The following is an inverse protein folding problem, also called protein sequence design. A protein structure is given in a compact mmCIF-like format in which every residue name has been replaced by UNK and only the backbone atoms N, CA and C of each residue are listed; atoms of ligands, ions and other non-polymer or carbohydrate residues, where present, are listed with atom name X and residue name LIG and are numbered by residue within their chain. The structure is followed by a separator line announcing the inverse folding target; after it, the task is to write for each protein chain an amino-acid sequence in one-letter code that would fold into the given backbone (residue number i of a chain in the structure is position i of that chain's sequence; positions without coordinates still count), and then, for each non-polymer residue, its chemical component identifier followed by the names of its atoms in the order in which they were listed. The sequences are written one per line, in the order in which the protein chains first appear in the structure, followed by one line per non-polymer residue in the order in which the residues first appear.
data_IF_000542917876
#
_entry.id   IF_000542917876
#
_cell.length_a   1.000
_cell.length_b   1.000
_cell.length_c   1.000
_cell.angle_alpha   90.00
_cell.angle_beta   90.00
_cell.angle_gamma   90.00
#
_symmetry.space_group_name_H-M   'P 1'
#
loop_
_entity.id
_entity.type
_entity.pdbx_description
1 polymer ?
#
# COMPACT_ATOMS: atom_id res chain seq x y z
N UNK A 1 -7.18 24.56 26.36
CA UNK A 1 -6.31 25.09 25.33
C UNK A 1 -7.50 26.00 23.95
N UNK A 2 -6.57 26.60 23.22
CA UNK A 2 -7.85 27.52 22.19
C UNK A 2 -8.57 26.69 21.54
N UNK A 3 -9.34 26.81 20.77
CA UNK A 3 -10.46 26.50 19.60
C UNK A 3 -9.58 26.51 18.25
N UNK A 4 -8.71 26.93 18.44
CA UNK A 4 -8.07 27.34 17.29
C UNK A 4 -6.61 26.06 17.61
N UNK A 5 -5.96 26.03 18.74
CA UNK A 5 -5.01 25.25 19.02
C UNK A 5 -5.56 23.28 18.45
N UNK A 6 -6.93 23.49 19.44
CA UNK A 6 -7.41 21.78 19.22
C UNK A 6 -7.44 21.71 17.91
N UNK A 7 -8.13 22.96 16.83
CA UNK A 7 -8.19 22.55 15.46
C UNK A 7 -7.07 22.74 15.01
N UNK A 8 -5.95 23.10 15.40
CA UNK A 8 -4.35 22.70 14.67
C UNK A 8 -4.37 21.04 14.92
N UNK A 9 -4.24 20.34 16.22
CA UNK A 9 -4.34 19.36 16.96
C UNK A 9 -4.82 18.35 15.96
N UNK A 10 -6.11 18.62 15.80
CA UNK A 10 -7.00 17.60 15.02
C UNK A 10 -6.67 17.43 13.61
N UNK A 11 -6.11 18.89 13.05
CA UNK A 11 -5.63 18.27 11.74
C UNK A 11 -4.22 17.41 11.40
N UNK A 12 -3.31 17.84 12.45
CA UNK A 12 -2.30 17.27 12.47
C UNK A 12 -3.03 15.39 12.36
N UNK A 13 -3.76 15.34 13.32
CA UNK A 13 -3.98 13.53 13.60
C UNK A 13 -4.46 13.27 12.37
N UNK A 14 -5.30 14.21 11.71
CA UNK A 14 -5.67 14.03 10.17
C UNK A 14 -4.74 13.47 8.99
N UNK A 15 -4.06 14.30 9.21
CA UNK A 15 -2.79 14.15 8.29
C UNK A 15 -1.89 13.21 8.74
N UNK A 16 -1.40 12.94 9.71
CA UNK A 16 -0.05 11.86 10.09
C UNK A 16 -1.47 9.96 9.61
N UNK A 17 -2.63 10.34 9.85
CA UNK A 17 -3.48 8.90 9.88
C UNK A 17 -3.92 9.19 8.41
N UNK A 18 -3.84 9.49 7.49
CA UNK A 18 -4.28 9.50 6.21
C UNK A 18 -3.23 9.48 5.71
N UNK A 19 -1.62 9.64 5.85
CA UNK A 19 -0.37 9.02 5.41
C UNK A 19 -0.27 8.15 6.17
N UNK A 20 -0.06 7.38 7.36
CA UNK A 20 -0.33 6.36 7.73
C UNK A 20 -1.18 4.98 7.11
N UNK A 21 -2.09 5.37 6.64
CA UNK A 21 -2.90 4.26 5.96
C UNK A 21 -2.30 4.27 4.50
N UNK A 22 -1.82 5.26 3.91
CA UNK A 22 -1.31 5.36 2.71
C UNK A 22 -0.13 4.54 2.99
N UNK A 23 0.63 4.14 4.05
CA UNK A 23 2.00 3.27 4.19
C UNK A 23 1.11 1.52 4.58
N UNK A 24 0.22 1.69 5.37
CA UNK A 24 -0.53 0.43 5.37
C UNK A 24 -0.87 -0.09 4.12
N UNK A 25 -1.51 0.76 3.12
CA UNK A 25 -1.91 0.32 2.12
C UNK A 25 -1.24 -0.42 0.94
N UNK A 26 0.32 0.18 1.05
CA UNK A 26 1.88 0.08 0.04
C UNK A 26 2.08 -0.67 0.88
N UNK A 27 2.62 -1.64 2.21
CA UNK A 27 2.48 -2.64 2.55
C UNK A 27 1.66 -3.95 2.23
N UNK A 28 0.47 -4.16 2.61
CA UNK A 28 -0.47 -4.66 2.46
C UNK A 28 -0.44 -5.29 0.54
N UNK A 29 -0.41 -4.00 -0.30
CA UNK A 29 -0.24 -4.36 -1.67
C UNK A 29 0.94 -5.24 -2.25
N UNK A 30 2.15 -4.77 -1.47
CA UNK A 30 3.50 -5.74 -1.44
C UNK A 30 3.44 -6.77 -0.89
N UNK A 31 3.10 -6.84 -0.20
CA UNK A 31 2.81 -8.19 0.53
C UNK A 31 1.95 -9.12 -0.21
N UNK A 32 1.25 -8.88 -1.34
CA UNK A 32 0.02 -9.62 -2.24
C UNK A 32 1.16 -10.10 -3.74
N UNK A 33 1.54 -9.07 -4.16
CA UNK A 33 1.94 -9.27 -5.68
C UNK A 33 3.32 -9.54 -5.38
N UNK A 34 3.76 -10.62 -6.82
CA UNK A 34 4.67 -10.89 -7.59
C UNK A 34 5.55 -11.81 -6.17
N UNK A 35 4.66 -12.87 -6.05
CA UNK A 35 5.22 -14.31 -5.79
C UNK A 35 5.24 -15.35 -6.28
N UNK A 36 6.04 -16.70 -6.18
CA UNK A 36 5.74 -18.06 -6.73
C UNK A 36 6.52 -18.86 -5.54
N UNK A 37 5.61 -19.98 -5.23
CA UNK A 37 5.48 -20.94 -3.70
C UNK A 37 4.74 -22.17 -4.44
N UNK A 38 5.62 -23.51 -4.01
CA UNK A 38 4.27 -24.63 -3.91
C UNK A 38 3.21 -24.19 -3.00
N UNK A 39 2.00 -24.49 -3.74
CA UNK A 39 0.79 -24.48 -2.86
C UNK A 39 0.93 -24.61 -1.10
N UNK A 40 1.57 -25.90 -0.47
CA UNK A 40 1.94 -25.88 0.82
C UNK A 40 2.44 -25.10 1.40
N UNK A 41 3.66 -23.79 0.87
CA UNK A 41 4.01 -23.14 1.28
C UNK A 41 3.42 -22.16 1.45
N UNK A 42 2.15 -22.14 0.61
CA UNK A 42 1.58 -20.23 0.02
C UNK A 42 1.51 -19.28 1.35
N UNK A 43 0.96 -20.43 2.64
CA UNK A 43 0.85 -19.27 3.87
C UNK A 43 2.12 -18.23 4.06
N UNK A 44 3.21 -19.71 4.56
CA UNK A 44 4.30 -19.23 4.98
C UNK A 44 5.10 -18.01 4.26
N UNK A 45 4.85 -18.15 2.54
CA UNK A 45 5.38 -17.23 1.61
C UNK A 45 4.63 -16.09 1.71
N UNK A 46 3.75 -16.00 2.06
CA UNK A 46 2.95 -14.47 2.07
C UNK A 46 2.75 -13.82 3.38
N UNK A 47 3.08 -14.66 4.39
CA UNK A 47 3.37 -14.12 5.84
C UNK A 47 4.51 -13.56 5.96
N UNK A 48 5.96 -14.08 5.47
CA UNK A 48 7.24 -13.75 5.15
C UNK A 48 7.17 -12.58 4.57
N UNK A 49 6.64 -12.43 3.48
CA UNK A 49 6.47 -10.99 2.80
C UNK A 49 5.98 -10.10 3.31
N UNK A 50 4.10 -10.22 3.97
CA UNK A 50 4.23 -9.43 5.10
C UNK A 50 4.69 -8.96 6.24
N UNK A 51 5.11 -9.92 7.02
CA UNK A 51 6.59 -9.83 8.12
C UNK A 51 7.77 -8.29 7.24
N UNK A 52 8.28 -8.75 5.68
CA UNK A 52 9.01 -7.90 5.26
C UNK A 52 8.87 -6.48 4.97
N UNK A 53 7.32 -6.78 4.82
CA UNK A 53 6.98 -5.21 4.74
C UNK A 53 6.18 -4.28 6.02
N UNK A 54 6.11 -5.17 6.96
CA UNK A 54 5.29 -4.27 8.16
C UNK A 54 5.86 -3.87 9.18
N UNK A 55 7.58 -3.31 8.88
CA UNK A 55 7.99 -2.78 9.91
C UNK A 55 9.09 -1.30 8.87
N UNK A 56 9.01 -1.34 7.47
CA UNK A 56 9.21 -0.41 6.78
C UNK A 56 8.38 1.14 6.39
N UNK A 57 8.97 2.27 6.33
CA UNK A 57 8.33 3.04 6.71
C UNK A 57 8.13 3.46 4.93
N UNK A 58 7.10 4.66 4.91
CA UNK A 58 6.35 5.00 3.63
C UNK A 58 7.77 5.43 2.28
N UNK A 59 8.40 6.16 3.08
CA UNK A 59 9.74 5.97 2.14
C UNK A 59 10.55 4.39 1.13
N UNK A 60 10.42 3.53 2.54
CA UNK A 60 11.03 2.55 2.06
C UNK A 60 10.16 1.54 0.82
N UNK A 61 8.97 1.86 1.35
CA UNK A 61 7.72 0.93 0.97
C UNK A 61 7.49 1.61 -0.92
N UNK A 62 7.48 2.83 -1.04
CA UNK A 62 7.32 3.43 -1.74
C UNK A 62 8.56 2.94 -3.06
N UNK A 63 9.86 2.79 -2.39
CA UNK A 63 10.82 2.69 -3.25
C UNK A 63 10.76 0.80 -3.39
N UNK A 64 10.39 0.21 -2.82
CA UNK A 64 9.77 -1.58 -3.05
C UNK A 64 8.57 -1.47 -4.01
N UNK A 65 7.30 -0.55 -4.09
CA UNK A 65 6.62 -0.50 -4.73
C UNK A 65 6.98 -0.26 -6.51
N UNK A 66 7.99 0.96 -6.78
CA UNK A 66 8.13 1.15 -7.99
C UNK A 66 9.50 -0.32 -8.59
N UNK A 67 10.01 -0.70 -7.51
CA UNK A 67 11.01 -1.60 -7.71
C UNK A 67 10.02 -3.23 -8.50
N UNK A 68 8.74 -3.21 -8.08
CA UNK A 68 7.71 -4.28 -8.41
C UNK A 68 7.86 -3.97 -10.16
N UNK A 69 7.36 -3.16 -10.57
CA UNK A 69 7.29 -2.86 -12.22
C UNK A 69 8.62 -3.04 -13.15
N UNK A 70 9.29 -3.13 -12.32
CA UNK A 70 10.90 -3.35 -13.05
C UNK A 70 10.86 -5.07 -13.81
N UNK A 71 10.53 -4.18 -15.05
CA UNK A 71 10.53 -5.70 -16.10
C UNK A 71 11.98 -6.27 -16.43
N UNK A 72 12.96 -5.88 -15.72
CA UNK A 72 14.28 -6.64 -15.50
C UNK A 72 14.21 -7.75 -14.53
N UNK A 73 13.39 -7.67 -13.29
CA UNK A 73 13.12 -8.50 -12.21
C UNK A 73 13.50 -10.33 -12.72
N UNK A 74 13.87 -10.54 -12.39
CA UNK A 74 13.95 -12.29 -12.46
C UNK A 74 12.52 -12.96 -12.97
N UNK A 75 12.33 -13.57 -13.93
CA UNK A 75 10.77 -13.97 -13.88
C UNK A 75 10.60 -15.07 -12.90
N UNK A 76 9.13 -14.59 -12.51
CA UNK A 76 8.20 -15.14 -11.62
C UNK A 76 8.08 -16.52 -11.74
N UNK A 77 8.50 -16.95 -13.12
CA UNK A 77 7.81 -17.94 -13.77
C UNK A 77 8.99 -19.36 -14.04
N UNK A 78 9.89 -19.17 -13.72
CA UNK A 78 10.68 -20.45 -13.12
C UNK A 78 10.48 -21.34 -12.68
N UNK A 79 9.50 -22.00 -12.79
CA UNK A 79 9.63 -23.27 -12.47
C UNK A 79 9.97 -24.67 -12.29
N UNK A 80 10.65 -25.01 -11.43
CA UNK A 80 11.27 -26.25 -11.35
C UNK A 80 11.03 -27.61 -12.43
N UNK A 81 12.14 -27.63 -12.85
CA UNK A 81 11.94 -28.65 -13.80
C UNK A 81 11.42 -30.24 -13.48
N UNK A 82 11.16 -30.83 -12.70
CA UNK A 82 11.24 -31.69 -11.79
C UNK A 82 10.33 -31.46 -10.29
N UNK A 83 8.93 -30.53 -10.30
CA UNK A 83 8.17 -30.52 -9.33
C UNK A 83 6.74 -31.67 -9.46
N UNK A 84 6.87 -32.78 -8.37
CA UNK A 84 6.06 -33.50 -8.21
C UNK A 84 4.55 -32.62 -7.32
N UNK A 85 5.24 -31.58 -7.19
CA UNK A 85 3.97 -30.69 -6.17
C UNK A 85 3.37 -29.46 -7.26
N UNK A 86 2.08 -29.06 -7.07
CA UNK A 86 1.35 -28.37 -7.86
C UNK A 86 2.15 -26.86 -7.33
N UNK A 87 1.98 -26.11 -7.90
CA UNK A 87 2.70 -24.85 -7.83
C UNK A 87 1.74 -23.66 -8.12
N UNK A 88 1.43 -22.34 -7.21
CA UNK A 88 1.08 -21.30 -7.75
C UNK A 88 1.84 -19.78 -8.17
N UNK A 89 1.48 -18.86 -9.16
CA UNK A 89 2.83 -17.81 -8.99
C UNK A 89 1.17 -16.68 -9.52
N UNK A 90 1.94 -15.46 -8.80
CA UNK A 90 1.39 -14.32 -9.22
C UNK A 90 1.85 -13.36 -9.43
N UNK A 91 1.47 -12.28 -10.31
CA UNK A 91 2.26 -11.23 -10.55
C UNK A 91 1.43 -10.14 -10.78
N UNK A 92 1.65 -8.90 -10.46
CA UNK A 92 0.94 -7.70 -10.50
C UNK A 92 1.85 -6.91 -11.83
N UNK A 93 1.06 -6.48 -12.97
CA UNK A 93 1.74 -5.76 -13.95
C UNK A 93 0.76 -4.30 -14.41
N UNK A 94 1.32 -3.38 -14.74
CA UNK A 94 0.75 -1.97 -14.98
C UNK A 94 1.67 -1.53 -16.26
N UNK A 95 0.98 -0.62 -17.27
CA UNK A 95 0.88 0.25 -17.76
C UNK A 95 2.33 1.08 -17.47
N UNK A 96 3.18 1.39 -18.55
CA UNK A 96 4.87 2.08 -18.16
C UNK A 96 4.53 3.43 -17.98
N UNK A 97 3.95 4.11 -18.70
CA UNK A 97 3.11 5.69 -19.15
C UNK A 97 2.89 6.28 -17.91
N UNK A 98 2.23 5.51 -16.80
CA UNK A 98 1.55 6.11 -15.30
C UNK A 98 2.67 5.70 -14.85
N UNK A 99 3.57 5.49 -14.57
CA UNK A 99 4.84 4.41 -13.37
C UNK A 99 5.28 6.12 -13.11
N UNK A 100 5.92 6.96 -14.36
CA UNK A 100 6.70 7.98 -13.17
C UNK A 100 5.97 9.60 -12.90
N UNK A 101 4.57 9.39 -13.39
CA UNK A 101 4.09 10.51 -12.83
C UNK A 101 3.14 9.73 -11.54
N UNK A 102 3.33 8.43 -10.87
CA UNK A 102 3.22 7.83 -9.50
C UNK A 102 4.05 7.68 -9.27
N UNK A 103 5.64 8.15 -9.22
CA UNK A 103 6.47 7.97 -8.71
C UNK A 103 7.04 9.53 -8.28
N UNK A 104 6.91 10.75 -8.83
CA UNK A 104 6.03 11.85 -8.47
C UNK A 104 5.30 11.95 -7.18
N UNK A 105 3.95 11.32 -7.44
CA UNK A 105 3.22 11.21 -6.40
C UNK A 105 3.38 10.78 -5.11
N UNK A 106 4.39 9.88 -5.13
CA UNK A 106 5.09 9.02 -3.99
C UNK A 106 5.97 9.97 -3.46
N UNK A 107 6.96 10.93 -4.56
CA UNK A 107 8.09 10.98 -3.66
C UNK A 107 7.10 12.30 -3.00
N UNK A 108 6.54 13.04 -3.40
CA UNK A 108 5.49 14.10 -3.38
C UNK A 108 5.04 14.03 -1.60
N UNK A 109 4.78 12.22 -1.06
CA UNK A 109 3.55 12.14 -0.11
C UNK A 109 4.94 12.15 0.75
N UNK A 110 6.07 11.05 0.45
CA UNK A 110 7.47 10.97 1.51
C UNK A 110 7.46 12.73 2.16
N UNK A 111 8.05 13.35 1.30
CA UNK A 111 8.10 14.51 1.71
C UNK A 111 7.15 15.47 2.65
N UNK A 112 5.87 15.26 2.30
CA UNK A 112 4.92 15.84 2.83
C UNK A 112 4.84 15.22 4.38
N UNK A 113 5.40 13.86 4.38
CA UNK A 113 5.33 13.07 5.43
C UNK A 113 6.72 13.54 6.77
N UNK A 114 7.90 13.74 5.89
CA UNK A 114 8.79 14.28 6.39
C UNK A 114 8.66 15.79 6.88
N UNK A 115 8.07 16.62 5.91
CA UNK A 115 7.33 18.24 6.59
C UNK A 115 6.66 17.85 7.48
N UNK A 116 5.55 17.20 7.48
CA UNK A 116 4.66 17.37 8.73
C UNK A 116 5.47 16.58 9.76
N UNK A 117 6.51 15.76 9.71
CA UNK A 117 6.60 15.22 11.53
C UNK A 117 7.97 16.26 11.56
N UNK A 118 9.19 16.93 10.76
CA UNK A 118 10.36 17.14 11.04
C UNK A 118 10.45 18.81 11.01
N UNK A 119 9.21 19.23 10.73
CA UNK A 119 9.14 20.63 10.24
C UNK A 119 8.24 21.46 11.13
N UNK A 120 6.71 21.04 10.76
CA UNK A 120 5.50 21.77 10.62
C UNK A 120 5.29 21.21 12.35
N UNK A 121 5.36 19.74 13.12
CA UNK A 121 5.79 19.78 14.50
C UNK A 121 6.23 20.48 15.10
N UNK A 122 7.70 20.99 14.84
CA UNK A 122 8.91 21.06 15.50
C UNK A 122 8.59 22.45 15.82
N UNK A 123 7.79 23.30 15.00
CA UNK A 123 7.77 24.77 15.14
C UNK A 123 6.50 25.00 15.59
N UNK A 124 5.38 23.99 15.73
CA UNK A 124 4.45 23.91 15.98
C UNK A 124 4.36 24.76 17.64
N UNK A 125 3.49 26.04 17.50
CA UNK A 125 3.31 26.89 19.00
C UNK A 125 2.09 26.91 19.09
N UNK A 126 0.96 25.80 20.06
CA UNK A 126 0.14 25.81 20.41
C UNK A 126 -1.06 27.23 20.93
N UNK A 127 -0.14 27.83 21.62
CA UNK A 127 -0.24 29.35 22.32
C UNK A 127 -0.50 29.94 21.48
N UNK A 128 -0.02 30.10 20.49
CA UNK A 128 0.14 31.45 19.56
C UNK A 128 -0.79 31.29 18.06
N UNK A 129 -2.24 31.87 18.23
CA UNK A 129 -3.06 31.90 17.45
C UNK A 129 -2.79 32.06 16.32
N UNK A 130 -1.79 32.67 16.01
CA UNK A 130 -1.08 33.05 14.06
C UNK A 130 -0.43 32.16 13.52
N UNK A 131 0.52 30.83 14.88
CA UNK A 131 1.11 29.77 14.40
C UNK A 131 -0.12 28.84 14.30
N UNK A 132 -1.15 28.66 15.05
CA UNK A 132 -2.13 27.86 14.89
C UNK A 132 -2.59 28.14 13.79
N UNK A 133 -3.32 29.20 13.13
CA UNK A 133 -3.62 29.60 12.23
C UNK A 133 -3.14 28.85 10.67
N UNK A 134 -1.48 29.50 10.64
CA UNK A 134 -0.92 29.28 9.62
C UNK A 134 -0.53 27.85 9.39
N UNK A 135 -0.39 26.67 10.38
CA UNK A 135 -0.47 25.19 10.41
C UNK A 135 -2.10 24.93 9.90
N UNK A 136 -2.78 25.30 10.32
CA UNK A 136 -3.88 24.57 9.80
C UNK A 136 -4.05 24.96 8.42
N UNK A 137 -3.84 26.35 7.80
CA UNK A 137 -4.24 26.43 6.14
C UNK A 137 -2.97 25.60 6.01
N UNK A 138 -1.93 25.28 5.94
CA UNK A 138 -0.73 24.31 5.49
C UNK A 138 -1.08 22.86 5.48
N UNK A 139 -1.88 22.64 6.50
CA UNK A 139 -2.20 21.42 6.98
C UNK A 139 -3.72 20.78 5.95
N UNK A 140 -4.15 22.11 5.74
CA UNK A 140 -5.49 21.61 4.69
C UNK A 140 -5.51 21.58 3.49
N UNK A 141 -4.32 22.43 2.88
CA UNK A 141 -3.70 22.34 1.78
C UNK A 141 -2.42 20.69 1.36
N UNK A 142 -2.52 20.53 2.11
CA UNK A 142 -1.45 19.28 2.42
C UNK A 142 -2.19 17.70 2.31
N UNK A 143 -3.22 18.02 2.68
CA UNK A 143 -4.45 17.03 2.85
C UNK A 143 -5.15 16.83 1.92
N UNK A 144 -5.66 17.84 0.71
CA UNK A 144 -6.43 17.72 -0.58
C UNK A 144 -5.28 16.70 -1.31
N UNK A 145 -4.03 16.42 -1.27
CA UNK A 145 -3.33 16.37 -2.22
C UNK A 145 -3.41 14.41 -1.55
N UNK A 146 -2.92 14.56 -0.49
CA UNK A 146 -2.97 12.85 0.53
C UNK A 146 -3.98 12.33 0.21
N UNK A 147 -5.54 13.02 0.20
CA UNK A 147 -6.92 12.57 -0.38
C UNK A 147 -6.79 11.88 -1.76
N UNK A 148 -5.86 12.45 -3.01
CA UNK A 148 -5.99 11.96 -3.62
C UNK A 148 -5.09 10.59 -3.79
N UNK A 149 -4.31 10.77 -3.39
CA UNK A 149 -3.34 9.54 -3.40
C UNK A 149 -3.98 8.45 -2.93
N UNK A 150 -5.02 8.61 -0.97
CA UNK A 150 -5.13 7.92 -0.42
C UNK A 150 -6.45 7.15 -1.39
N UNK A 151 -7.24 7.77 -2.31
CA UNK A 151 -8.22 7.23 -3.09
C UNK A 151 -7.79 6.48 -4.27
N UNK A 152 -6.75 6.81 -4.68
CA UNK A 152 -6.11 6.17 -5.95
C UNK A 152 -5.27 4.53 -5.21
N UNK A 153 -5.05 4.62 -4.23
CA UNK A 153 -4.38 3.25 -3.46
C UNK A 153 -5.57 2.33 -3.03
N UNK A 154 -7.10 3.03 -2.32
CA UNK A 154 -7.69 2.16 -2.13
C UNK A 154 -8.40 1.03 -3.03
N UNK A 155 -8.45 2.36 -4.23
CA UNK A 155 -9.04 1.90 -5.37
C UNK A 155 -8.40 0.40 -6.26
N UNK A 156 -6.80 0.51 -6.09
CA UNK A 156 -6.15 -0.16 -6.47
C UNK A 156 -6.02 -1.62 -5.88
N UNK A 157 -5.76 -1.38 -4.22
CA UNK A 157 -5.82 -2.38 -3.40
C UNK A 157 -7.13 -3.46 -3.54
N UNK A 158 -8.38 -2.55 -3.77
CA UNK A 158 -9.78 -2.88 -4.16
C UNK A 158 -10.02 -3.91 -5.15
N UNK A 159 -9.16 -3.28 -6.06
CA UNK A 159 -9.18 -4.44 -7.91
C UNK A 159 -7.77 -5.51 -7.31
N UNK A 160 -7.10 -5.17 -6.76
CA UNK A 160 -6.35 -6.31 -6.33
C UNK A 160 -6.69 -7.26 -5.73
N UNK A 161 -7.28 -7.06 -4.69
CA UNK A 161 -8.37 -8.00 -3.93
C UNK A 161 -9.06 -8.77 -4.65
N UNK A 162 -10.20 -8.07 -5.23
CA UNK A 162 -11.29 -8.77 -6.24
C UNK A 162 -10.57 -9.91 -7.41
N UNK A 163 -9.69 -8.90 -8.16
CA UNK A 163 -9.04 -9.68 -9.14
C UNK A 163 -8.36 -11.35 -8.57
N UNK A 164 -7.77 -11.35 -7.55
CA UNK A 164 -7.15 -12.44 -6.39
C UNK A 164 -8.62 -13.68 -6.69
N UNK A 165 -9.21 -12.98 -6.05
CA UNK A 165 -9.99 -13.63 -5.61
C UNK A 165 -11.52 -14.55 -6.70
N UNK A 166 -11.21 -13.28 -7.51
CA UNK A 166 -11.74 -14.17 -8.89
C UNK A 166 -10.98 -15.14 -9.92
N UNK A 167 -9.70 -14.62 -9.77
CA UNK A 167 -9.00 -15.70 -10.17
C UNK A 167 -9.11 -17.15 -9.83
N UNK A 168 -8.63 -17.42 -8.39
CA UNK A 168 -8.95 -18.31 -7.50
C UNK A 168 -10.24 -19.14 -7.16
N UNK A 169 -11.79 -18.43 -7.83
CA UNK A 169 -12.48 -18.79 -7.84
C UNK A 169 -12.67 -19.37 -9.54
N UNK A 170 -12.32 -18.98 -10.08
CA UNK A 170 -12.62 -19.72 -11.40
C UNK A 170 -11.65 -20.84 -11.74
N UNK A 171 -10.15 -21.04 -10.62
CA UNK A 171 -9.49 -21.92 -11.15
C UNK A 171 -10.27 -23.65 -10.68
N UNK A 172 -10.67 -22.95 -9.37
CA UNK A 172 -11.42 -24.02 -8.01
C UNK A 172 -12.77 -24.41 -9.39
N UNK A 173 -13.40 -24.30 -9.99
CA UNK A 173 -14.39 -24.23 -10.98
C UNK A 173 -14.04 -25.05 -12.08
N UNK A 174 -12.27 -24.86 -12.65
CA UNK A 174 -12.25 -25.67 -13.56
C UNK A 174 -11.35 -27.22 -12.80
N UNK A 175 -11.17 -26.91 -11.71
CA UNK A 175 -10.82 -28.12 -11.37
C UNK A 175 -11.77 -29.40 -10.70
N UNK A 176 -13.07 -28.77 -10.10
CA UNK A 176 -14.00 -29.45 -9.44
C UNK A 176 -15.09 -28.98 -9.52
N UNK A 177 -15.78 -28.49 -10.68
CA UNK A 177 -17.40 -28.21 -10.95
C UNK A 177 -18.03 -27.80 -9.74
N UNK A 178 -17.73 -27.42 -8.85
CA UNK A 178 -18.12 -27.56 -7.15
C UNK A 178 -17.68 -25.59 -6.78
N UNK A 179 -18.42 -25.02 -6.23
CA UNK A 179 -18.68 -23.82 -5.95
C UNK A 179 -18.00 -23.53 -4.39
N UNK A 180 -17.25 -22.97 -4.29
CA UNK A 180 -16.25 -21.91 -2.79
C UNK A 180 -17.14 -22.25 -1.32
N UNK A 181 -18.72 -22.46 -1.73
CA UNK A 181 -19.32 -22.69 -0.45
C UNK A 181 -19.47 -24.36 0.01
N UNK A 182 -19.21 -25.19 -0.80
CA UNK A 182 -19.04 -26.21 -1.05
C UNK A 182 -17.95 -27.20 -0.02
N UNK A 183 -16.56 -26.13 -0.30
CA UNK A 183 -15.37 -26.30 0.13
C UNK A 183 -15.41 -26.31 1.72
N UNK A 184 -15.63 -25.20 1.55
CA UNK A 184 -15.12 -24.44 3.30
C UNK A 184 -16.21 -24.86 4.12
N UNK A 185 -17.38 -25.91 4.53
CA UNK A 185 -17.90 -26.38 4.82
C UNK A 185 -17.25 -27.88 5.07
N UNK A 186 -16.57 -28.23 4.85
CA UNK A 186 -15.46 -29.55 5.31
C UNK A 186 -14.66 -29.51 6.18
#
# INVERSE_FOLDING_TARGET
MSELSDKALQKIGRNVVNLSKIEGMLKLFLSRVNFQCPIIELKETLEAKKKKYETMTLGQVSQHYFKTYNFNADPIHEYPENSSESWISFSYDTETDSLESQKKDFEFLVEQRNKLIHELLIDFNPISDNNCRSLINSLDEQNEQIKIQYKYLQEKLFILHKSIKQWLLNQLKDINGKTLDEVLRQ
#
